data_IF_316605731513
#
_entry.id   IF_316605731513
#
_cell.length_a   1.000
_cell.length_b   1.000
_cell.length_c   1.000
_cell.angle_alpha   90.00
_cell.angle_beta   90.00
_cell.angle_gamma   90.00
#
_symmetry.space_group_name_H-M   'P 1'
#
loop_
_entity.id
_entity.type
_entity.pdbx_description
1 polymer ?
#
# COMPACT_ATOMS: atom_id res chain seq x y z
N UNK A 1 -1.75 15.30 -26.89
CA UNK A 1 -2.83 14.75 -25.64
C UNK A 1 -3.32 16.18 -24.50
N UNK A 2 -4.33 16.33 -24.89
CA UNK A 2 -4.38 17.53 -23.43
C UNK A 2 -4.68 16.95 -22.28
N UNK A 3 -4.67 17.64 -21.53
CA UNK A 3 -5.23 17.46 -19.95
C UNK A 3 -5.99 16.01 -19.69
N UNK A 4 -5.31 15.56 -18.79
CA UNK A 4 -6.74 14.52 -17.59
C UNK A 4 -7.20 15.69 -17.13
N UNK A 5 -8.60 15.28 -17.69
CA UNK A 5 -9.76 15.73 -16.44
C UNK A 5 -8.87 16.48 -15.56
N UNK A 6 -9.04 18.11 -14.94
CA UNK A 6 -8.18 18.09 -13.71
C UNK A 6 -9.36 17.67 -12.86
N UNK A 7 -10.69 17.48 -12.86
CA UNK A 7 -12.19 16.83 -12.21
C UNK A 7 -11.51 15.54 -11.24
N UNK A 8 -10.95 14.63 -12.39
CA UNK A 8 -10.78 13.08 -12.52
C UNK A 8 -10.00 13.03 -11.40
N UNK A 9 -8.96 13.74 -11.12
CA UNK A 9 -7.71 14.21 -10.57
C UNK A 9 -7.75 14.72 -8.94
N UNK A 10 -8.76 15.52 -9.16
CA UNK A 10 -9.36 16.03 -7.71
C UNK A 10 -10.40 15.22 -7.15
N UNK A 11 -11.45 14.56 -7.73
CA UNK A 11 -12.11 13.22 -7.41
C UNK A 11 -11.34 12.12 -6.73
N UNK A 12 -10.29 11.82 -7.10
CA UNK A 12 -9.00 10.79 -6.78
C UNK A 12 -8.57 11.16 -5.79
N UNK A 13 -8.00 12.05 -5.46
CA UNK A 13 -7.33 13.23 -4.63
C UNK A 13 -8.12 13.06 -3.45
N UNK A 14 -9.37 13.81 -3.43
CA UNK A 14 -10.54 13.38 -2.30
C UNK A 14 -10.66 12.34 -1.65
N UNK A 15 -10.75 11.46 -2.58
CA UNK A 15 -11.30 10.10 -1.92
C UNK A 15 -10.10 9.57 -1.53
N UNK A 16 -8.87 9.48 -1.76
CA UNK A 16 -8.14 9.38 -1.06
C UNK A 16 -7.72 10.10 0.40
N UNK A 17 -7.70 11.16 0.12
CA UNK A 17 -7.72 12.46 1.76
C UNK A 17 -8.97 11.92 2.33
N UNK A 18 -9.91 11.78 2.09
CA UNK A 18 -11.15 10.94 2.82
C UNK A 18 -10.88 9.54 3.62
N UNK A 19 -10.33 9.03 2.69
CA UNK A 19 -10.06 7.51 3.06
C UNK A 19 -8.65 7.61 4.74
N UNK A 20 -7.69 8.47 4.97
CA UNK A 20 -7.02 8.56 5.24
C UNK A 20 -6.96 8.83 6.99
N UNK A 21 -8.07 9.56 7.37
CA UNK A 21 -8.57 9.40 8.92
C UNK A 21 -8.86 7.83 9.09
N UNK A 22 -9.74 6.72 8.57
CA UNK A 22 -10.26 5.82 8.65
C UNK A 22 -8.87 4.57 8.70
N UNK A 23 -7.87 4.92 8.03
CA UNK A 23 -6.81 4.05 7.54
C UNK A 23 -5.45 4.79 8.93
N UNK A 24 -5.49 6.09 9.20
CA UNK A 24 -4.71 6.08 10.60
C UNK A 24 -5.50 5.70 11.86
N UNK A 25 -6.75 5.88 12.14
CA UNK A 25 -7.70 5.54 13.37
C UNK A 25 -7.26 3.97 13.52
N UNK A 26 -7.28 3.20 12.40
CA UNK A 26 -7.65 1.66 12.14
C UNK A 26 -5.95 1.24 12.85
N UNK A 27 -5.45 1.79 12.22
CA UNK A 27 -3.56 1.39 12.43
C UNK A 27 -3.54 1.60 14.37
N UNK A 28 -3.66 2.93 14.72
CA UNK A 28 -3.79 3.97 15.87
C UNK A 28 -4.55 2.30 16.96
N UNK A 29 -5.69 2.07 16.51
CA UNK A 29 -6.68 0.98 17.56
C UNK A 29 -5.88 -0.06 17.39
N UNK A 30 -5.48 -0.74 15.95
CA UNK A 30 -4.80 -2.15 16.16
C UNK A 30 -3.26 -2.27 17.06
N UNK A 31 -2.48 -1.16 16.85
CA UNK A 31 -1.52 -0.65 17.81
C UNK A 31 -1.90 -0.69 19.65
N UNK A 32 -2.81 0.43 19.95
CA UNK A 32 -3.06 -0.14 21.23
C UNK A 32 -4.16 -1.52 21.74
N UNK A 33 -4.47 -2.02 20.81
CA UNK A 33 -5.03 -3.43 21.01
C UNK A 33 -3.70 -4.60 21.38
N UNK A 34 -2.43 -4.16 20.32
CA UNK A 34 -0.99 -5.40 20.15
C UNK A 34 -0.23 -4.67 21.29
N UNK A 35 -0.20 -3.88 22.07
CA UNK A 35 0.40 -3.08 23.27
C UNK A 35 0.16 -3.80 24.22
N UNK A 36 -1.83 -3.64 24.57
CA UNK A 36 -2.28 -4.18 25.76
C UNK A 36 -2.37 -6.09 25.86
N UNK A 37 -2.08 -6.57 24.62
CA UNK A 37 -2.00 -7.67 24.27
C UNK A 37 -0.51 -8.45 24.73
N UNK A 38 0.68 -7.23 24.93
CA UNK A 38 2.04 -7.87 25.10
C UNK A 38 1.93 -8.26 26.84
N UNK A 39 0.85 -8.56 27.61
CA UNK A 39 1.26 -8.85 28.69
C UNK A 39 0.04 -10.29 28.91
N UNK A 40 -0.72 -10.63 27.81
CA UNK A 40 -1.19 -11.95 27.78
C UNK A 40 -0.41 -12.88 26.46
N UNK A 41 -0.45 -14.03 26.50
CA UNK A 41 -0.12 -15.00 25.50
C UNK A 41 -0.64 -15.05 24.42
N UNK A 42 -0.97 -13.76 23.51
CA UNK A 42 -1.58 -14.07 22.74
C UNK A 42 -1.23 -13.92 21.34
N UNK A 43 -0.78 -15.50 20.61
CA UNK A 43 -0.70 -15.36 19.17
C UNK A 43 -1.30 -14.33 17.87
N UNK A 44 -0.80 -13.65 17.92
CA UNK A 44 -1.37 -12.28 16.46
C UNK A 44 -0.09 -12.80 15.20
N UNK A 45 -1.12 -13.36 14.17
CA UNK A 45 -0.24 -14.39 13.06
C UNK A 45 0.21 -12.74 12.17
N UNK A 46 -0.33 -11.67 12.82
CA UNK A 46 -0.04 -11.29 10.69
C UNK A 46 1.19 -10.06 11.67
N UNK A 47 1.42 -10.27 13.18
CA UNK A 47 2.85 -9.81 13.63
C UNK A 47 3.80 -10.44 13.75
N UNK A 48 3.62 -11.54 13.18
CA UNK A 48 5.09 -12.77 13.60
C UNK A 48 5.95 -12.56 12.49
N UNK A 49 7.00 -11.77 13.06
CA UNK A 49 8.04 -12.28 12.15
C UNK A 49 9.48 -13.17 12.37
N UNK A 50 9.48 -13.73 11.14
CA UNK A 50 10.19 -15.15 10.96
C UNK A 50 11.08 -15.30 10.28
N UNK A 51 11.52 -16.28 9.73
CA UNK A 51 13.24 -16.34 8.90
C UNK A 51 12.63 -16.47 7.50
N UNK A 52 12.51 -15.19 6.58
CA UNK A 52 12.31 -15.08 5.66
C UNK A 52 12.53 -16.35 4.04
N UNK A 53 12.06 -16.97 4.09
CA UNK A 53 12.39 -18.05 2.83
C UNK A 53 11.66 -17.37 1.74
N UNK A 54 10.36 -17.31 1.69
CA UNK A 54 9.47 -17.19 0.50
C UNK A 54 8.83 -15.39 0.71
N UNK A 55 9.26 -14.74 -0.29
CA UNK A 55 8.32 -13.54 -0.63
C UNK A 55 7.43 -13.15 -1.42
N UNK A 56 6.08 -12.55 -1.29
CA UNK A 56 4.39 -12.11 -1.67
C UNK A 56 5.29 -10.74 -2.33
N UNK A 57 5.10 -10.57 -3.74
CA UNK A 57 5.46 -9.22 -4.20
C UNK A 57 3.99 -8.68 -5.08
N UNK A 58 3.25 -7.66 -4.10
CA UNK A 58 2.38 -7.40 -4.74
C UNK A 58 2.42 -5.97 -5.88
N UNK A 59 2.27 -6.22 -7.06
CA UNK A 59 2.53 -5.10 -7.98
C UNK A 59 1.34 -4.37 -8.45
N UNK A 60 1.23 -3.17 -8.23
CA UNK A 60 -0.02 -2.81 -8.68
C UNK A 60 0.50 -1.96 -9.73
N UNK A 61 -0.38 -2.22 -10.53
CA UNK A 61 -0.08 -1.06 -12.50
C UNK A 61 -1.56 -0.62 -11.91
N UNK A 62 -1.64 0.23 -13.46
CA UNK A 62 -2.62 0.77 -14.04
C UNK A 62 -3.22 0.07 -15.06
N UNK A 63 -4.50 -0.07 -15.52
CA UNK A 63 -5.24 -1.10 -16.39
C UNK A 63 -5.27 -0.46 -17.85
N UNK A 64 -4.53 0.84 -17.82
CA UNK A 64 -4.53 1.77 -19.24
C UNK A 64 -3.44 2.28 -19.49
N UNK A 65 -3.16 2.29 -20.73
CA UNK A 65 -1.70 2.60 -21.49
C UNK A 65 -1.81 4.47 -21.90
N UNK A 66 -0.76 4.92 -21.81
CA UNK A 66 -0.87 6.05 -22.39
C UNK A 66 -0.61 7.14 -21.17
N UNK A 67 0.35 6.64 -20.30
CA UNK A 67 0.31 7.23 -19.00
C UNK A 67 1.51 7.53 -18.76
N UNK A 68 2.57 7.74 -20.11
CA UNK A 68 4.12 8.01 -20.20
C UNK A 68 5.15 6.72 -19.69
N UNK A 69 5.69 6.80 -18.62
CA UNK A 69 6.31 6.15 -17.96
C UNK A 69 5.80 5.07 -16.72
N UNK A 70 5.07 5.85 -16.58
CA UNK A 70 4.20 5.09 -14.94
C UNK A 70 4.39 3.76 -14.61
N UNK A 71 3.42 2.86 -15.80
CA UNK A 71 3.55 1.42 -15.68
C UNK A 71 4.68 0.43 -16.20
N UNK A 72 5.30 1.65 -16.61
CA UNK A 72 6.81 0.40 -17.07
C UNK A 72 7.81 1.16 -15.80
N UNK A 73 7.47 2.15 -14.90
CA UNK A 73 8.52 2.24 -13.82
C UNK A 73 8.43 1.29 -12.74
N UNK A 74 7.14 0.92 -12.50
CA UNK A 74 6.90 0.11 -11.65
C UNK A 74 7.07 -1.32 -11.87
N UNK A 75 7.15 -2.17 -13.46
CA UNK A 75 7.31 -3.14 -13.86
C UNK A 75 9.22 -3.24 -13.85
N UNK A 76 9.69 -2.09 -14.19
CA UNK A 76 11.30 -2.36 -13.72
C UNK A 76 11.39 -2.43 -12.71
N UNK A 77 10.82 -1.71 -11.58
CA UNK A 77 11.45 -1.74 -9.88
C UNK A 77 10.86 -2.94 -9.39
N UNK A 78 9.94 -3.50 -9.65
CA UNK A 78 9.14 -5.01 -9.53
C UNK A 78 10.42 -6.40 -10.56
N UNK A 79 11.21 -5.61 -11.53
CA UNK A 79 12.01 -7.16 -12.05
C UNK A 79 13.38 -6.96 -11.21
N UNK A 80 13.77 -5.52 -11.15
CA UNK A 80 14.99 -5.19 -9.85
C UNK A 80 15.22 -6.00 -8.72
N UNK A 81 13.52 -5.92 -8.07
CA UNK A 81 13.53 -6.55 -6.86
C UNK A 81 13.25 -8.14 -6.87
N UNK A 82 12.83 -8.79 -7.94
CA UNK A 82 13.00 -10.38 -8.31
C UNK A 82 14.24 -10.28 -8.42
N UNK A 83 15.30 -9.80 -9.27
CA UNK A 83 16.81 -10.06 -9.63
C UNK A 83 17.28 -10.20 -7.87
N UNK A 84 17.36 -9.46 -7.24
CA UNK A 84 18.00 -8.91 -5.72
C UNK A 84 17.22 -10.05 -4.87
N UNK A 85 16.13 -10.39 -5.42
CA UNK A 85 15.51 -11.67 -4.08
C UNK A 85 16.42 -12.88 -4.61
N UNK A 86 16.15 -13.49 -6.19
CA UNK A 86 17.11 -14.74 -6.60
C UNK A 86 18.46 -14.51 -6.25
N UNK A 87 19.64 -13.39 -6.26
CA UNK A 87 20.72 -13.09 -5.66
C UNK A 87 20.63 -13.44 -4.32
N UNK A 88 19.89 -13.12 -3.64
CA UNK A 88 19.72 -13.45 -2.19
C UNK A 88 19.05 -15.23 -2.31
N UNK A 89 19.13 -15.40 -2.97
CA UNK A 89 18.45 -17.41 -2.68
C UNK A 89 17.15 -17.28 -1.94
N UNK A 90 16.50 -16.17 -2.10
CA UNK A 90 15.15 -16.09 -1.68
C UNK A 90 13.73 -16.05 -2.50
N UNK A 91 13.47 -17.59 -2.07
CA UNK A 91 11.73 -17.82 -3.34
C UNK A 91 10.88 -16.25 -2.72
N UNK A 92 10.08 -16.08 -4.32
CA UNK A 92 9.32 -15.21 -4.36
C UNK A 92 8.14 -15.79 -5.53
N UNK A 93 6.58 -14.97 -4.99
CA UNK A 93 5.27 -15.57 -6.02
C UNK A 93 5.02 -13.70 -6.30
N UNK A 94 4.44 -14.02 -7.53
CA UNK A 94 4.11 -12.04 -7.69
C UNK A 94 2.62 -11.99 -7.40
N UNK A 95 1.95 -11.17 -7.27
CA UNK A 95 0.44 -10.86 -7.09
C UNK A 95 0.41 -10.04 -7.91
N UNK A 96 -0.17 -9.55 -9.34
CA UNK A 96 -0.50 -8.69 -10.23
C UNK A 96 -1.48 -8.05 -10.04
N UNK A 97 -1.45 -7.00 -9.46
CA UNK A 97 -2.58 -6.07 -9.74
C UNK A 97 -2.67 -4.77 -11.23
N UNK A 98 -3.72 -5.21 -11.67
CA UNK A 98 -4.03 -4.28 -13.17
C UNK A 98 -3.84 -4.71 -14.24
N UNK A 99 -4.50 -4.33 -15.50
CA UNK A 99 -4.14 -5.22 -16.61
C UNK A 99 -2.99 -4.94 -17.48
N UNK A 100 -2.33 -3.94 -17.10
CA UNK A 100 -1.33 -3.80 -17.81
C UNK A 100 0.15 -4.36 -17.31
N UNK A 101 0.27 -5.06 -15.75
CA UNK A 101 0.43 -5.76 -14.58
C UNK A 101 0.80 -7.46 -14.97
N UNK A 102 -0.46 -7.59 -15.10
CA UNK A 102 -1.36 -9.21 -16.14
C UNK A 102 -0.59 -9.18 -17.25
N UNK A 103 -0.78 -8.61 -18.38
CA UNK A 103 -0.89 -8.74 -19.65
C UNK A 103 1.34 -8.82 -19.58
N UNK A 104 2.18 -8.27 -18.53
CA UNK A 104 3.66 -8.21 -18.53
C UNK A 104 3.90 -10.07 -18.13
N UNK A 105 3.31 -9.94 -16.59
CA UNK A 105 3.63 -11.02 -15.99
C UNK A 105 2.83 -12.31 -17.22
N UNK A 106 1.78 -12.41 -17.65
CA UNK A 106 1.47 -13.58 -18.32
C UNK A 106 1.93 -13.55 -19.45
N UNK A 107 3.77 -13.22 -20.44
CA UNK A 107 3.95 -13.05 -21.12
C UNK A 107 5.17 -13.72 -20.80
N UNK A 108 5.73 -14.02 -19.11
CA UNK A 108 6.75 -14.20 -18.55
C UNK A 108 6.62 -15.48 -17.34
N UNK A 109 6.61 -16.75 -18.18
CA UNK A 109 6.04 -18.14 -17.83
C UNK A 109 6.84 -18.23 -16.32
N UNK A 110 8.14 -17.60 -16.46
CA UNK A 110 9.43 -18.18 -15.55
C UNK A 110 9.31 -16.89 -14.56
N UNK A 111 8.42 -16.20 -14.44
CA UNK A 111 8.00 -15.40 -12.85
C UNK A 111 7.00 -16.07 -12.55
N UNK A 112 7.19 -16.60 -11.51
CA UNK A 112 5.71 -17.39 -10.54
C UNK A 112 4.98 -16.28 -10.17
N UNK A 113 3.66 -16.24 -10.76
CA UNK A 113 2.32 -15.00 -10.40
C UNK A 113 1.25 -16.15 -9.79
N UNK A 114 1.49 -15.88 -8.43
CA UNK A 114 0.25 -16.25 -7.47
C UNK A 114 -1.32 -15.93 -8.32
N UNK A 115 -1.40 -14.74 -7.92
CA UNK A 115 -2.98 -14.13 -8.73
C UNK A 115 -2.99 -12.92 -9.55
N UNK A 116 -3.80 -12.93 -10.17
CA UNK A 116 -3.64 -11.58 -10.99
C UNK A 116 -5.14 -11.13 -11.09
N UNK A 117 -5.46 -10.03 -10.51
CA UNK A 117 -6.35 -9.05 -10.04
C UNK A 117 -6.65 -7.35 -10.76
N UNK A 118 -7.93 -7.18 -10.83
CA UNK A 118 -8.55 -6.05 -11.43
C UNK A 118 -8.12 -4.83 -10.56
N UNK A 119 -8.42 -3.78 -10.50
CA UNK A 119 -8.33 -2.62 -9.89
C UNK A 119 -9.76 -1.51 -10.47
N UNK A 120 -9.99 -1.91 -11.46
CA UNK A 120 -10.94 -0.41 -12.18
C UNK A 120 -9.92 0.87 -11.96
N UNK A 121 -11.29 1.39 -12.86
CA UNK A 121 -10.81 3.03 -12.84
C UNK A 121 -10.70 3.72 -11.63
N UNK A 122 -11.31 3.44 -10.53
CA UNK A 122 -11.76 4.14 -9.59
C UNK A 122 -11.59 2.55 -8.38
N UNK A 123 -10.60 2.50 -7.42
CA UNK A 123 -10.83 0.93 -6.97
C UNK A 123 -11.70 1.59 -5.45
N UNK A 124 -12.60 0.21 -5.39
CA UNK A 124 -13.20 0.23 -4.61
C UNK A 124 -12.63 -0.71 -3.00
N UNK A 125 -13.81 -0.45 -1.82
CA UNK A 125 -13.41 -0.88 -0.48
C UNK A 125 -13.50 -2.52 -0.87
N UNK A 126 -14.07 -3.18 -2.05
CA UNK A 126 -14.35 -4.35 -2.28
C UNK A 126 -13.43 -5.37 -2.92
N UNK A 127 -12.65 -4.20 -4.08
CA UNK A 127 -11.57 -4.60 -4.44
C UNK A 127 -10.28 -4.67 -3.69
N UNK A 128 -10.28 -3.95 -2.86
CA UNK A 128 -9.22 -3.97 -1.86
C UNK A 128 -9.15 -4.96 -0.92
N UNK A 129 -10.59 -5.46 -0.34
CA UNK A 129 -10.57 -6.80 0.23
C UNK A 129 -10.11 -8.06 -0.39
N UNK A 130 -10.53 -7.72 -1.47
CA UNK A 130 -9.88 -9.02 -2.22
C UNK A 130 -8.73 -9.48 -2.48
N UNK A 131 -7.48 -8.30 -2.23
CA UNK A 131 -6.31 -8.33 -2.64
C UNK A 131 -5.85 -8.63 -0.85
N UNK A 132 -6.76 -7.64 -0.27
CA UNK A 132 -5.71 -8.54 1.61
C UNK A 132 -6.46 -9.62 1.64
N UNK A 133 -7.54 -10.20 0.97
CA UNK A 133 -7.92 -11.45 1.65
C UNK A 133 -6.62 -12.80 1.02
N UNK A 134 -6.24 -12.38 -0.22
CA UNK A 134 -5.48 -13.08 -0.64
C UNK A 134 -3.52 -13.04 0.28
N UNK A 135 -3.17 -11.65 0.28
CA UNK A 135 -2.35 -11.36 0.45
C UNK A 135 -2.30 -12.33 2.36
N UNK A 136 -3.75 -12.31 3.43
CA UNK A 136 -3.75 -12.10 4.47
C UNK A 136 -3.72 -14.30 4.54
N UNK A 137 -4.35 -14.82 3.67
CA UNK A 137 -4.23 -16.43 3.04
C UNK A 137 -2.96 -16.74 3.20
N UNK A 138 -2.36 -16.05 2.28
CA UNK A 138 -0.76 -16.49 1.77
C UNK A 138 0.27 -16.24 2.82
N UNK A 139 0.10 -15.08 4.15
CA UNK A 139 0.87 -15.16 5.04
C UNK A 139 0.60 -16.09 6.29
N UNK A 140 -1.08 -16.66 6.64
CA UNK A 140 -1.19 -16.99 7.67
C UNK A 140 -0.92 -18.36 7.44
N UNK A 141 -1.31 -19.01 6.01
CA UNK A 141 -1.04 -20.24 5.76
C UNK A 141 0.59 -20.44 5.59
N UNK A 142 1.49 -19.78 5.76
CA UNK A 142 2.86 -20.09 6.10
C UNK A 142 3.39 -20.05 4.73
N UNK A 143 2.21 -19.99 3.49
CA UNK A 143 3.45 -19.91 2.05
C UNK A 143 4.23 -18.91 1.67
N UNK A 144 4.18 -17.84 2.01
CA UNK A 144 4.86 -16.47 2.41
C UNK A 144 5.34 -15.83 3.49
N UNK A 145 6.52 -15.57 3.77
CA UNK A 145 6.92 -14.97 4.93
C UNK A 145 6.91 -13.87 5.21
N UNK A 146 6.74 -12.94 3.85
CA UNK A 146 7.09 -11.39 4.22
C UNK A 146 5.97 -11.21 2.86
N UNK A 147 5.53 -10.03 2.78
CA UNK A 147 4.77 -9.34 1.71
C UNK A 147 5.29 -8.06 1.70
N UNK A 148 5.34 -7.78 0.21
CA UNK A 148 5.87 -6.24 0.12
C UNK A 148 5.17 -5.74 -0.59
N UNK A 149 4.66 -4.36 -1.41
CA UNK A 149 3.89 -3.68 -2.12
C UNK A 149 4.93 -2.86 -2.58
N UNK A 150 4.46 -2.94 -3.96
CA UNK A 150 4.82 -2.05 -4.99
C UNK A 150 3.46 -1.70 -5.79
N UNK A 151 3.97 -0.02 -5.31
CA UNK A 151 2.85 0.70 -5.58
C UNK A 151 3.47 2.30 -6.65
N UNK A 152 3.05 3.13 -6.80
CA UNK A 152 3.59 4.11 -7.26
C UNK A 152 3.28 5.34 -6.32
N UNK A 153 3.80 5.69 -5.70
CA UNK A 153 3.61 7.12 -4.56
C UNK A 153 3.77 8.67 -5.77
N UNK A 154 2.35 9.18 -5.33
CA UNK A 154 1.96 10.23 -6.35
C UNK A 154 2.51 11.46 -5.31
N UNK A 155 3.58 12.15 -6.20
CA UNK A 155 4.19 13.59 -5.46
C UNK A 155 4.34 14.68 -5.75
N UNK A 156 3.60 14.35 -7.12
CA UNK A 156 3.26 15.90 -8.20
C UNK A 156 2.52 15.70 -9.59
N UNK A 157 1.60 16.60 -9.79
CA UNK A 157 1.28 15.92 -11.76
C UNK A 157 2.15 15.64 -12.47
N UNK A 158 3.54 16.21 -12.21
CA UNK A 158 4.94 16.17 -13.15
C UNK A 158 5.61 14.91 -12.57
N UNK A 159 5.23 14.50 -11.48
CA UNK A 159 6.22 13.64 -10.84
C UNK A 159 5.59 12.49 -10.05
N UNK A 160 5.92 10.92 -9.77
CA UNK A 160 5.44 9.88 -9.84
C UNK A 160 6.33 8.65 -9.58
N UNK A 161 6.84 8.27 -8.14
CA UNK A 161 7.91 7.37 -7.60
C UNK A 161 7.43 6.63 -7.57
N UNK A 162 8.40 5.24 -8.12
CA UNK A 162 7.56 3.49 -7.47
C UNK A 162 8.10 3.24 -6.30
N UNK A 163 7.63 3.01 -5.13
CA UNK A 163 8.12 2.96 -3.94
C UNK A 163 7.46 1.64 -3.64
N UNK A 164 8.27 0.73 -2.80
CA UNK A 164 8.57 -0.33 -2.45
C UNK A 164 8.29 -0.63 -0.95
N UNK A 165 7.01 -0.87 0.09
CA UNK A 165 6.72 -0.73 0.88
C UNK A 165 6.79 -2.65 1.54
N UNK A 166 6.75 -2.71 2.78
CA UNK A 166 6.84 -3.48 3.50
C UNK A 166 4.96 -3.81 4.14
N UNK A 167 4.28 -4.78 4.06
CA UNK A 167 3.22 -4.93 4.11
C UNK A 167 2.87 -5.58 5.05
N UNK A 168 3.35 -6.89 5.30
CA UNK A 168 3.40 -8.09 6.66
C UNK A 168 4.76 -8.32 6.82
N UNK A 169 5.21 -9.22 7.53
CA UNK A 169 4.62 -8.57 8.98
C UNK A 169 4.02 -7.53 9.76
N UNK A 170 2.84 -7.29 10.38
CA UNK A 170 2.59 -5.73 10.29
C UNK A 170 3.75 -5.27 11.69
N UNK A 171 4.58 -3.94 11.46
CA UNK A 171 4.82 -3.40 12.76
C UNK A 171 4.67 -3.13 13.65
N UNK A 172 5.00 -3.86 15.17
CA UNK A 172 4.26 -3.69 16.50
C UNK A 172 4.20 -2.14 16.76
N UNK A 173 4.55 -1.33 15.50
CA UNK A 173 3.75 0.29 16.32
C UNK A 173 2.80 0.69 14.81
N UNK A 174 2.30 -0.49 14.27
CA UNK A 174 1.60 0.08 12.93
C UNK A 174 2.25 0.57 11.83
N UNK A 175 3.32 1.38 11.68
CA UNK A 175 4.34 1.76 10.94
C UNK A 175 4.45 0.84 9.97
N UNK A 176 3.91 2.24 8.29
CA UNK A 176 4.55 1.05 6.78
C UNK A 176 5.92 1.37 6.88
N UNK A 177 6.73 0.31 6.81
CA UNK A 177 8.22 0.41 6.41
C UNK A 177 8.73 0.24 5.11
N UNK A 178 9.42 0.77 4.50
CA UNK A 178 10.46 0.52 3.26
C UNK A 178 11.25 -0.44 3.90
N UNK A 179 12.12 -1.21 2.75
CA UNK A 179 13.01 -1.88 2.64
C UNK A 179 14.15 -2.24 3.50
N UNK A 180 15.01 -0.52 3.53
CA UNK A 180 15.73 -0.41 4.13
C UNK A 180 15.52 -0.01 6.21
N UNK A 181 14.01 0.15 6.40
CA UNK A 181 13.58 0.15 7.29
C UNK A 181 13.67 1.33 8.27
N UNK A 182 13.01 2.49 6.73
CA UNK A 182 12.97 3.63 6.90
C UNK A 182 11.05 3.85 6.96
N UNK A 183 10.27 3.95 7.78
CA UNK A 183 9.13 3.93 8.47
C UNK A 183 8.61 4.76 8.06
N UNK A 184 7.68 5.28 6.66
CA UNK A 184 6.92 6.26 6.58
C UNK A 184 5.74 6.55 7.21
N UNK A 185 5.19 7.32 8.18
CA UNK A 185 4.50 7.80 8.61
C UNK A 185 3.17 8.25 7.46
N UNK A 186 1.59 8.00 7.17
CA UNK A 186 1.24 8.11 6.09
C UNK A 186 0.99 10.02 6.86
N UNK A 187 1.43 10.35 7.73
CA UNK A 187 1.04 11.84 8.31
C UNK A 187 2.44 12.69 7.24
N UNK A 188 3.21 11.97 6.74
CA UNK A 188 3.83 12.88 5.90
C UNK A 188 3.34 12.76 4.08
N UNK A 189 2.74 12.77 3.71
CA UNK A 189 2.15 13.46 2.70
C UNK A 189 1.93 14.41 1.79
N UNK A 190 2.38 14.93 1.11
CA UNK A 190 2.04 16.52 0.72
C UNK A 190 1.03 16.49 -0.23
N UNK A 191 -0.35 17.58 0.36
CA UNK A 191 -1.15 17.86 -0.45
C UNK A 191 -1.49 18.73 -1.28
N UNK A 192 -1.39 18.68 -2.35
CA UNK A 192 -1.50 19.88 -4.06
C UNK A 192 -3.16 20.43 -3.32
N UNK A 193 -3.16 21.66 -3.19
CA UNK A 193 -4.55 22.51 -4.26
C UNK A 193 -4.48 23.05 -5.50
N UNK A 194 -5.52 22.34 -6.05
CA UNK A 194 -5.14 22.98 -7.69
C UNK A 194 -6.44 24.18 -7.03
N UNK A 195 -5.48 25.28 -7.47
CA UNK A 195 -6.10 27.12 -7.37
C UNK A 195 -6.15 27.27 -8.73
N UNK A 196 -7.11 28.00 -8.99
CA UNK A 196 -6.83 28.89 -10.17
C UNK A 196 -7.02 30.38 -9.81
N UNK A 197 -5.61 31.12 -9.95
CA UNK A 197 -5.30 32.57 -10.16
C UNK A 197 -5.10 32.76 -11.34
N UNK A 198 -5.53 34.02 -11.42
CA UNK A 198 -6.48 34.67 -12.59
C UNK A 198 -6.39 33.92 -13.83
N UNK A 199 -6.95 32.86 -13.75
CA UNK A 199 -7.53 32.11 -15.39
C UNK A 199 -6.22 31.02 -15.55
N UNK A 200 -5.17 30.86 -14.60
CA UNK A 200 -3.92 29.54 -14.62
C UNK A 200 -4.15 29.35 -13.68
N UNK A 201 -4.05 27.44 -14.03
CA UNK A 201 -3.93 26.49 -12.72
C UNK A 201 -2.37 27.02 -12.19
N UNK A 202 -2.55 27.09 -10.65
CA UNK A 202 -1.27 27.21 -10.16
C UNK A 202 -1.96 25.69 -9.11
N UNK A 203 -0.14 25.27 -8.59
CA UNK A 203 -0.17 24.53 -7.56
C UNK A 203 -0.07 25.12 -6.04
N UNK A 204 -0.67 24.74 -5.33
CA UNK A 204 -0.10 25.33 -3.95
C UNK A 204 0.21 23.72 -3.06
N UNK A 205 1.23 23.39 -2.25
CA UNK A 205 1.84 22.71 -1.74
C UNK A 205 1.35 22.84 0.03
N UNK A 206 0.90 21.91 0.58
CA UNK A 206 0.23 22.21 1.60
C UNK A 206 0.72 21.26 2.18
N UNK A 207 2.18 20.88 3.09
CA UNK A 207 2.21 19.85 3.91
C UNK A 207 1.01 19.54 5.22
N UNK A 208 0.35 18.91 5.21
CA UNK A 208 -0.79 18.85 6.13
C UNK A 208 -0.20 17.39 6.92
N UNK A 209 0.58 17.89 8.40
CA UNK A 209 0.64 17.38 9.51
C UNK A 209 -0.31 16.73 10.30
N UNK A 210 -1.45 15.60 10.21
CA UNK A 210 -2.35 15.06 11.28
C UNK A 210 -1.36 14.98 12.25
N UNK A 211 -2.00 15.84 13.47
CA UNK A 211 -1.55 15.53 14.43
C UNK A 211 -2.29 14.29 15.03
N UNK A 212 -1.43 13.10 15.75
CA UNK A 212 -1.58 11.68 16.23
C UNK A 212 -2.22 12.16 17.50
N UNK A 213 -3.58 12.58 17.42
CA UNK A 213 -3.97 12.76 19.03
C UNK A 213 -3.65 11.98 20.40
N UNK A 214 -3.50 12.13 21.30
CA UNK A 214 -3.59 11.49 22.74
C UNK A 214 -4.60 11.06 23.03
N UNK A 215 -4.45 9.53 23.45
CA UNK A 215 -6.23 9.25 23.47
C UNK A 215 -7.17 9.62 24.89
N UNK A 216 -8.44 9.76 23.85
CA UNK A 216 -9.39 10.09 25.19
C UNK A 216 -10.18 8.40 25.90
N UNK A 217 -9.68 8.60 27.11
CA UNK A 217 -9.92 7.16 27.70
C UNK A 217 -11.30 6.81 27.55
N UNK A 218 -12.05 7.18 26.96
CA UNK A 218 -13.28 7.18 26.52
C UNK A 218 -14.14 5.49 26.01
N UNK A 219 -13.19 5.05 24.86
CA UNK A 219 -13.01 3.48 24.73
C UNK A 219 -13.00 2.27 25.40
N UNK A 220 -13.11 2.75 26.42
CA UNK A 220 -13.56 1.28 27.28
C UNK A 220 -14.81 0.80 26.62
N UNK A 221 -14.61 -0.60 26.31
CA UNK A 221 -15.88 -1.41 25.81
C UNK A 221 -16.15 -1.85 27.04
N UNK A 222 -17.27 -1.50 27.65
CA UNK A 222 -18.52 -2.04 28.66
C UNK A 222 -18.41 -3.19 28.32
N UNK A 223 -17.79 -4.07 28.67
CA UNK A 223 -17.81 -5.76 28.38
C UNK A 223 -19.46 -5.85 29.53
N UNK A 224 -20.69 -6.15 28.95
CA UNK A 224 -21.29 -6.30 29.58
C UNK A 224 -21.19 -8.20 29.94
N UNK A 225 -21.36 -8.64 31.21
CA UNK A 225 -20.81 -9.37 31.37
C UNK A 225 -22.38 -10.32 31.67
N UNK A 226 -22.82 -11.26 30.48
CA UNK A 226 -24.20 -12.48 30.84
C UNK A 226 -23.40 -13.86 30.45
#
# INVERSE_FOLDING_TARGET
>A
MKLVPAAKVLRVQEAVVSGRPFSETLVEALYNINEQMQTDDIDVPLTKVRPVKKIALVVVTGDRGLCGGFNNAIIKKAESRITELKTLGLHYTVISVGKKGNSYFLRRPYIPVDRFLEGGALPTTKEAQAIADDVFSLFVSEEVDKVELLYTKFVSLVKSDPVLHTLLPLSPKGEICDINGVCVDAAEDELFKLTTKEGKLTVERETVRTPTPSFSPILKFEQDQG
#
